data_IF_950477809906
#
_entry.id   IF_950477809906
#
_cell.length_a   1.000
_cell.length_b   1.000
_cell.length_c   1.000
_cell.angle_alpha   90.00
_cell.angle_beta   90.00
_cell.angle_gamma   90.00
#
_symmetry.space_group_name_H-M   'P 1'
#
loop_
_entity.id
_entity.type
_entity.pdbx_description
1 polymer ?
#
# COMPACT_ATOMS: atom_id res chain seq x y z
N UNK A 1 -0.27 3.78 0.28
CA UNK A 1 -0.60 5.27 1.28
C UNK A 1 -0.48 6.40 0.07
N UNK A 2 -1.80 7.31 1.05
CA UNK A 2 -2.01 8.60 0.66
C UNK A 2 -2.82 9.47 1.83
N UNK A 3 -2.30 10.46 1.69
CA UNK A 3 -3.48 11.74 2.53
C UNK A 3 -4.51 11.44 3.10
N UNK A 4 -5.46 11.09 3.93
CA UNK A 4 -6.98 11.50 3.88
C UNK A 4 -7.44 13.01 4.36
N UNK A 5 -7.81 13.12 3.33
CA UNK A 5 -8.92 14.42 3.01
C UNK A 5 -10.19 14.39 4.23
N UNK A 6 -10.13 15.53 4.57
CA UNK A 6 -11.25 15.31 5.62
C UNK A 6 -12.81 15.07 5.21
N UNK A 7 -13.23 13.79 5.71
CA UNK A 7 -14.46 12.91 5.88
C UNK A 7 -14.08 11.84 5.22
N UNK A 8 -12.90 12.10 4.28
CA UNK A 8 -12.53 10.07 3.50
C UNK A 8 -12.70 9.43 3.86
N UNK A 9 -13.09 8.26 3.46
CA UNK A 9 -12.96 6.60 4.38
C UNK A 9 -11.37 6.13 3.85
N UNK A 10 -10.84 5.69 5.06
CA UNK A 10 -9.28 4.97 4.39
C UNK A 10 -9.66 3.92 2.98
N UNK A 11 -10.36 2.95 3.40
CA UNK A 11 -10.74 2.30 1.98
C UNK A 11 -11.02 3.24 0.90
N UNK A 12 -11.83 3.97 0.93
CA UNK A 12 -11.96 4.99 -0.78
C UNK A 12 -10.64 5.43 -0.87
N UNK A 13 -9.74 6.44 -0.35
CA UNK A 13 -8.93 6.91 -0.63
C UNK A 13 -7.63 5.61 -1.08
N UNK A 14 -7.97 4.29 -0.35
CA UNK A 14 -6.47 3.47 -0.38
C UNK A 14 -7.40 3.28 -1.84
N UNK A 15 -8.04 3.09 -2.78
CA UNK A 15 -9.02 2.48 -3.95
C UNK A 15 -8.20 3.77 -4.98
N UNK A 16 -8.90 5.45 -4.51
CA UNK A 16 -8.33 6.09 -5.52
C UNK A 16 -6.47 5.96 -5.55
N UNK A 17 -5.80 6.05 -4.45
CA UNK A 17 -4.54 5.93 -4.43
C UNK A 17 -3.47 5.00 -5.44
N UNK A 18 -4.42 4.11 -5.27
CA UNK A 18 -3.71 2.95 -5.50
C UNK A 18 -3.90 3.15 -7.64
N UNK A 19 -5.29 3.31 -7.99
CA UNK A 19 -5.28 3.77 -8.94
C UNK A 19 -4.76 4.86 -9.82
N UNK A 20 -4.80 6.02 -8.78
CA UNK A 20 -3.42 7.43 -9.53
C UNK A 20 -2.10 6.96 -9.87
N UNK A 21 -1.42 6.17 -8.95
CA UNK A 21 -0.05 5.72 -8.80
C UNK A 21 0.26 4.49 -9.46
N UNK A 22 -0.80 3.12 -9.60
CA UNK A 22 -0.64 2.41 -10.41
C UNK A 22 -1.11 2.03 -11.65
N UNK A 23 -2.04 2.38 -11.66
CA UNK A 23 -3.16 2.70 -12.69
C UNK A 23 -4.31 1.36 -12.37
N UNK A 24 -3.92 0.33 -11.56
CA UNK A 24 -4.76 -0.52 -11.08
C UNK A 24 -6.19 -0.52 -10.44
N UNK A 25 -6.60 -0.71 -10.54
CA UNK A 25 -8.23 -0.36 -10.02
C UNK A 25 -8.56 -1.77 -9.22
N UNK A 26 -9.58 -1.65 -7.98
CA UNK A 26 -10.62 -2.78 -7.70
C UNK A 26 -11.63 -2.56 -6.72
N UNK A 27 -12.62 -2.92 -6.71
CA UNK A 27 -13.70 -3.42 -5.25
C UNK A 27 -13.36 -4.16 -4.44
N UNK A 28 -12.03 -4.52 -4.14
CA UNK A 28 -11.78 -5.41 -3.16
C UNK A 28 -10.94 -5.34 -2.48
N UNK A 29 -11.15 -4.89 -1.37
CA UNK A 29 -10.16 -4.49 -0.20
C UNK A 29 -10.02 -5.13 0.72
N UNK A 30 -9.39 -5.63 1.13
CA UNK A 30 -9.17 -6.34 3.04
C UNK A 30 -8.67 -5.82 3.56
N UNK A 31 -8.93 -5.06 4.75
CA UNK A 31 -7.88 -4.26 5.53
C UNK A 31 -7.23 -5.24 6.26
N UNK A 32 -5.89 -4.80 6.08
CA UNK A 32 -4.98 -5.79 7.06
C UNK A 32 -4.79 -5.38 8.32
N UNK A 33 -4.33 -3.89 8.65
CA UNK A 33 -3.81 -3.38 10.24
C UNK A 33 -4.09 -2.10 9.61
N UNK A 34 -4.02 -1.21 11.15
CA UNK A 34 -3.54 -0.06 11.06
C UNK A 34 -3.30 0.49 12.57
N UNK A 35 -2.14 1.38 12.37
CA UNK A 35 -0.92 1.47 13.24
C UNK A 35 -0.45 3.29 13.22
N UNK A 36 0.38 3.58 14.32
CA UNK A 36 0.53 4.73 14.17
C UNK A 36 2.18 4.90 13.93
N UNK A 37 2.88 5.57 12.49
CA UNK A 37 4.39 5.37 12.35
C UNK A 37 5.29 6.22 13.36
N UNK A 38 4.42 6.99 13.99
CA UNK A 38 5.63 8.06 15.03
C UNK A 38 4.51 8.45 16.31
N UNK A 39 4.27 7.59 17.33
CA UNK A 39 3.41 8.07 18.49
C UNK A 39 3.69 8.81 19.03
N UNK A 40 3.28 10.13 19.38
CA UNK A 40 3.80 11.20 20.37
C UNK A 40 4.39 12.15 19.53
N UNK A 41 4.67 12.24 18.05
CA UNK A 41 5.42 12.79 17.40
C UNK A 41 4.54 13.48 16.02
N UNK A 42 3.86 12.13 15.36
CA UNK A 42 3.03 12.05 14.19
C UNK A 42 1.86 11.71 14.39
N UNK A 43 0.65 12.02 14.44
CA UNK A 43 -0.68 11.04 15.35
C UNK A 43 -1.39 11.05 14.44
N UNK A 44 -0.81 10.70 13.11
CA UNK A 44 -1.26 9.94 11.98
C UNK A 44 -1.73 8.75 11.82
N UNK A 45 -2.58 8.02 11.79
CA UNK A 45 -3.11 6.60 11.46
C UNK A 45 -3.01 6.22 10.41
N UNK A 46 -1.87 5.20 10.27
CA UNK A 46 -1.83 4.49 8.28
C UNK A 46 -3.07 3.45 8.64
N UNK A 47 -3.48 3.26 7.81
CA UNK A 47 -4.51 2.28 7.25
C UNK A 47 -3.54 1.48 6.07
N UNK A 48 -3.56 0.00 6.15
CA UNK A 48 -3.56 -0.84 5.43
C UNK A 48 -4.36 -1.58 4.46
N UNK A 49 -4.24 -2.03 3.38
CA UNK A 49 -5.22 -2.73 2.70
C UNK A 49 -4.81 -3.64 2.13
N UNK A 50 -4.89 -5.15 1.55
CA UNK A 50 -4.81 -5.71 0.18
C UNK A 50 -5.57 -5.82 -0.15
N UNK A 51 -5.18 -5.08 -1.66
CA UNK A 51 -6.09 -4.73 -2.65
C UNK A 51 -6.48 -6.48 -3.61
N UNK A 52 -7.14 -7.31 -3.85
CA UNK A 52 -7.06 -7.67 -4.87
C UNK A 52 -8.43 -8.20 -5.81
N UNK A 53 -7.77 -8.85 -6.89
CA UNK A 53 -8.94 -9.10 -8.13
C UNK A 53 -8.60 -7.58 -8.72
N UNK A 54 -7.33 -7.38 -9.37
CA UNK A 54 -6.82 -6.09 -9.86
C UNK A 54 -6.98 -6.09 -11.45
N UNK A 55 -7.65 -4.80 -12.07
CA UNK A 55 -7.48 -4.34 -13.58
C UNK A 55 -6.58 -3.75 -13.70
N UNK A 56 -6.01 -3.58 -14.83
CA UNK A 56 -5.11 -2.37 -15.08
C UNK A 56 -5.60 -1.30 -15.86
N UNK A 57 -5.11 -0.31 -15.76
CA UNK A 57 -5.75 0.79 -16.63
C UNK A 57 -4.64 1.84 -16.37
N UNK A 58 -4.85 3.17 -17.19
CA UNK A 58 -3.76 3.83 -16.84
C UNK A 58 -3.52 4.72 -15.52
N UNK A 59 -2.32 4.80 -15.08
CA UNK A 59 -1.77 5.65 -13.98
C UNK A 59 -2.08 7.35 -14.24
N UNK A 60 -2.44 7.51 -13.32
CA UNK A 60 -2.78 9.16 -13.20
C UNK A 60 -1.72 10.05 -12.15
N UNK A 61 -0.38 9.94 -12.34
CA UNK A 61 0.44 10.31 -11.14
C UNK A 61 0.52 11.73 -11.51
N UNK A 62 1.14 12.39 -10.14
CA UNK A 62 1.40 13.83 -10.24
C UNK A 62 2.28 14.04 -10.82
N UNK A 63 2.30 15.77 -11.51
CA UNK A 63 3.93 15.48 -12.21
C UNK A 63 4.93 15.60 -10.86
N UNK A 64 5.89 15.10 -11.51
CA UNK A 64 7.54 15.02 -10.58
C UNK A 64 7.72 13.59 -9.94
N UNK A 65 6.45 13.15 -9.86
CA UNK A 65 6.25 11.61 -9.08
C UNK A 65 7.19 10.51 -10.40
N UNK A 66 7.87 9.65 -10.25
CA UNK A 66 8.58 8.80 -10.13
C UNK A 66 8.18 7.74 -10.03
N UNK A 67 7.32 6.72 -10.22
CA UNK A 67 7.01 4.99 -9.84
C UNK A 67 6.64 4.58 -10.98
N UNK A 68 7.60 3.32 -10.87
CA UNK A 68 7.43 2.35 -11.46
C UNK A 68 6.48 1.22 -10.89
N UNK A 69 5.23 0.45 -11.77
CA UNK A 69 5.21 -0.75 -11.14
C UNK A 69 5.89 -2.06 -11.09
N UNK A 70 6.62 -2.99 -10.14
CA UNK A 70 7.16 -3.94 -10.24
C UNK A 70 6.42 -4.87 -9.46
N UNK A 71 6.20 -6.15 -10.21
CA UNK A 71 5.30 -6.96 -10.16
C UNK A 71 6.14 -7.86 -9.79
N UNK A 72 6.11 -8.77 -8.73
CA UNK A 72 7.08 -9.99 -8.69
C UNK A 72 6.15 -10.92 -7.58
N UNK A 73 6.58 -12.04 -7.83
CA UNK A 73 6.63 -13.16 -7.13
C UNK A 73 6.00 -12.93 -5.55
N UNK A 74 5.02 -13.59 -5.08
CA UNK A 74 5.14 -13.44 -3.13
C UNK A 74 6.49 -13.75 -2.65
N UNK A 75 7.50 -14.69 -3.12
CA UNK A 75 8.67 -15.31 -2.47
C UNK A 75 9.83 -14.38 -2.60
N UNK A 76 9.86 -13.75 -3.57
CA UNK A 76 10.70 -12.42 -4.07
C UNK A 76 10.17 -11.39 -3.29
N UNK A 77 8.81 -11.06 -3.11
CA UNK A 77 8.54 -9.99 -2.43
C UNK A 77 9.32 -10.15 -1.33
N UNK A 78 9.49 -11.23 -0.26
CA UNK A 78 9.33 -11.50 0.96
C UNK A 78 11.03 -11.40 1.25
N UNK A 79 11.68 -11.97 -0.29
CA UNK A 79 13.11 -12.13 -0.19
C UNK A 79 13.86 -10.27 0.04
N UNK A 80 12.69 -9.82 -1.06
CA UNK A 80 13.58 -7.83 -0.79
C UNK A 80 13.11 -7.74 0.62
N UNK A 81 11.98 -8.01 1.38
CA UNK A 81 11.78 -7.91 2.53
C UNK A 81 12.81 -7.64 3.19
N UNK A 82 13.36 -8.63 3.72
CA UNK A 82 14.10 -9.46 4.07
C UNK A 82 16.02 -8.85 4.14
N UNK A 83 16.20 -8.88 2.59
CA UNK A 83 17.65 -8.79 2.53
C UNK A 83 18.01 -7.13 2.39
N UNK A 84 17.08 -6.07 2.54
CA UNK A 84 17.38 -4.56 2.58
C UNK A 84 17.18 -4.15 1.47
N UNK A 85 16.71 -4.63 0.41
CA UNK A 85 15.98 -4.12 -0.90
C UNK A 85 14.56 -3.36 -0.84
N UNK A 86 14.12 -3.58 -0.40
CA UNK A 86 13.19 -2.95 0.14
C UNK A 86 12.94 -1.87 1.78
N UNK A 87 13.07 -1.10 1.27
CA UNK A 87 13.90 -0.40 3.09
C UNK A 87 12.45 0.87 3.52
N UNK A 88 11.17 1.26 2.29
CA UNK A 88 10.29 1.37 2.93
C UNK A 88 9.11 0.75 4.43
N UNK A 89 9.64 1.20 5.46
CA UNK A 89 8.46 0.79 6.53
C UNK A 89 6.98 0.56 6.25
N UNK A 90 6.24 0.95 5.24
CA UNK A 90 4.98 0.53 5.42
C UNK A 90 5.22 -0.55 4.61
N UNK A 91 5.52 -0.19 3.50
CA UNK A 91 5.54 -1.79 3.02
C UNK A 91 6.40 -2.95 3.15
N UNK A 92 7.30 -2.68 4.30
CA UNK A 92 7.59 -4.00 5.08
C UNK A 92 7.07 -4.34 6.46
N UNK A 93 6.19 -3.18 6.96
CA UNK A 93 4.79 -3.77 7.59
C UNK A 93 3.65 -4.56 7.06
N UNK A 94 3.68 -4.09 5.55
CA UNK A 94 2.89 -4.60 5.30
C UNK A 94 2.95 -5.99 4.42
N UNK A 95 4.04 -5.94 4.21
CA UNK A 95 4.35 -7.96 3.76
C UNK A 95 4.61 -8.48 5.03
N UNK A 96 5.12 -8.18 6.08
CA UNK A 96 5.68 -9.36 6.71
C UNK A 96 3.90 -9.65 7.72
N UNK A 97 2.86 -8.56 7.67
CA UNK A 97 1.99 -8.98 8.58
C UNK A 97 1.05 -9.93 7.42
N UNK A 98 0.95 -9.20 6.37
CA UNK A 98 -0.10 -10.19 5.16
C UNK A 98 0.96 -11.73 4.72
N UNK A 99 2.37 -11.71 5.26
CA UNK A 99 2.48 -13.16 4.83
C UNK A 99 2.27 -14.35 6.28
N UNK A 100 2.04 -13.30 7.24
CA UNK A 100 1.58 -14.14 8.57
C UNK A 100 0.37 -14.36 8.46
N UNK A 101 -0.71 -13.38 8.05
CA UNK A 101 -2.38 -13.67 7.52
C UNK A 101 -2.28 -14.93 6.46
N UNK A 102 -1.05 -15.20 5.36
CA UNK A 102 -1.78 -16.21 4.29
C UNK A 102 -1.25 -17.56 5.10
N UNK A 103 -0.55 -17.83 6.03
CA UNK A 103 0.25 -19.02 6.70
C UNK A 103 -1.14 -19.82 7.20
#
# INVERSE_FOLDING_TARGET
AGTLEPGEDPAQTAIRELEEETGFQTTELEPLNSFFLSPGILNERMHLFVATNLTAGPAQREPGEQIENYVVKWDEAMKMACDGTIEDAKTLVGLLLYDQKRR
#
